data_IF_223925029086
#
_entry.id   IF_223925029086
#
_cell.length_a   1.000
_cell.length_b   1.000
_cell.length_c   1.000
_cell.angle_alpha   90.00
_cell.angle_beta   90.00
_cell.angle_gamma   90.00
#
_symmetry.space_group_name_H-M   'P 1'
#
loop_
_entity.id
_entity.type
_entity.pdbx_description
1 polymer ?
#
# COMPACT_ATOMS: atom_id res chain seq x y z
N UNK A 1 6.36 20.92 -13.22
CA UNK A 1 5.79 20.20 -14.17
C UNK A 1 3.93 20.89 -13.83
N UNK A 2 3.51 21.91 -15.02
CA UNK A 2 2.25 22.13 -14.69
C UNK A 2 1.45 20.65 -15.10
N UNK A 3 0.11 20.55 -14.46
CA UNK A 3 -1.02 19.91 -14.21
C UNK A 3 -1.11 20.15 -15.85
N UNK A 4 -1.46 20.97 -16.36
CA UNK A 4 -1.64 20.57 -17.35
C UNK A 4 -0.71 20.07 -18.76
N UNK A 5 0.01 18.61 -18.11
CA UNK A 5 0.54 17.90 -18.82
C UNK A 5 -0.32 16.99 -18.73
N UNK A 6 -1.24 16.43 -18.22
CA UNK A 6 -1.55 15.10 -17.67
C UNK A 6 -2.76 14.81 -18.72
N UNK A 7 -2.86 14.94 -19.50
CA UNK A 7 -3.97 14.93 -21.00
C UNK A 7 -3.96 13.64 -21.43
N UNK A 8 -3.29 12.66 -20.81
CA UNK A 8 -3.97 11.22 -21.42
C UNK A 8 -5.43 10.50 -20.66
N UNK A 9 -5.65 10.67 -21.30
CA UNK A 9 -7.10 9.65 -20.76
C UNK A 9 -7.01 8.92 -19.92
N UNK A 10 -6.02 7.63 -20.16
CA UNK A 10 -5.80 6.71 -19.11
C UNK A 10 -5.34 7.13 -18.08
N UNK A 11 -4.41 7.94 -17.34
CA UNK A 11 -4.27 8.57 -16.21
C UNK A 11 -4.54 8.89 -15.85
N UNK A 12 -5.61 10.24 -16.30
CA UNK A 12 -6.48 10.81 -15.76
C UNK A 12 -7.89 9.30 -15.34
N UNK A 13 -8.25 8.77 -15.85
CA UNK A 13 -8.86 7.54 -15.33
C UNK A 13 -8.75 6.52 -14.62
N UNK A 14 -6.63 6.44 -14.45
CA UNK A 14 -6.74 5.55 -13.25
C UNK A 14 -6.16 6.68 -12.01
N UNK A 15 -6.11 8.23 -12.05
CA UNK A 15 -6.14 8.90 -10.89
C UNK A 15 -7.79 8.63 -10.13
N UNK A 16 -8.43 8.75 -11.10
CA UNK A 16 -9.71 8.59 -10.47
C UNK A 16 -10.32 7.90 -10.23
N UNK A 17 -9.67 6.18 -10.36
CA UNK A 17 -10.20 5.04 -9.97
C UNK A 17 -9.13 5.23 -8.47
N UNK A 18 -8.58 5.61 -8.54
CA UNK A 18 -7.52 5.50 -6.82
C UNK A 18 -8.19 6.10 -6.05
N UNK A 19 -8.61 7.53 -6.21
CA UNK A 19 -9.44 8.18 -5.86
C UNK A 19 -10.56 7.08 -5.30
N UNK A 20 -11.39 6.80 -6.03
CA UNK A 20 -12.65 6.30 -4.96
C UNK A 20 -12.20 5.17 -4.50
N UNK A 21 -11.17 4.13 -4.89
CA UNK A 21 -10.40 3.08 -4.27
C UNK A 21 -10.04 3.41 -2.43
N UNK A 22 -9.63 4.91 -2.60
CA UNK A 22 -9.32 5.54 -1.30
C UNK A 22 -10.94 6.03 -0.21
N UNK A 23 -11.38 6.47 -1.22
CA UNK A 23 -12.78 6.80 -0.80
C UNK A 23 -13.64 5.91 0.11
N UNK A 24 -13.76 4.42 -1.06
CA UNK A 24 -14.05 3.15 -0.31
C UNK A 24 -13.23 2.70 1.12
N UNK A 25 -12.10 3.05 1.10
CA UNK A 25 -11.69 2.30 2.10
C UNK A 25 -11.92 3.79 3.45
N UNK A 26 -11.99 4.39 3.10
CA UNK A 26 -12.05 5.23 4.22
C UNK A 26 -13.96 5.20 4.66
N UNK A 27 -14.71 4.74 3.73
CA UNK A 27 -16.29 4.54 3.93
C UNK A 27 -16.57 3.30 4.45
N UNK A 28 -15.89 2.24 4.32
CA UNK A 28 -16.42 1.02 4.17
C UNK A 28 -15.05 -0.05 5.32
N UNK A 29 -14.57 0.27 5.70
CA UNK A 29 -13.02 -0.01 6.24
C UNK A 29 -12.22 -1.30 5.78
N UNK A 30 -12.28 -1.03 4.63
CA UNK A 30 -11.54 -1.95 3.54
C UNK A 30 -12.02 -1.25 2.01
N UNK A 31 -11.30 -1.98 1.31
CA UNK A 31 -10.86 -1.85 -0.69
C UNK A 31 -10.14 -2.94 -0.74
N UNK A 32 -10.25 -2.68 -2.64
CA UNK A 32 -9.26 -3.51 -3.12
C UNK A 32 -8.70 -2.20 -3.73
N UNK A 33 -6.95 -2.27 -3.98
CA UNK A 33 -6.18 -1.52 -4.29
C UNK A 33 -5.40 -1.98 -6.02
N UNK A 34 -6.28 -1.50 -7.34
CA UNK A 34 -5.43 -2.17 -8.41
C UNK A 34 -4.71 -1.17 -8.93
N UNK A 35 -3.48 -1.31 -9.47
CA UNK A 35 -1.96 -0.71 -10.15
C UNK A 35 -2.03 -1.06 -11.30
N UNK A 36 -2.78 -1.76 -11.97
CA UNK A 36 -2.84 -1.77 -13.43
C UNK A 36 -3.00 -0.70 -14.34
N UNK A 37 -2.70 -0.71 -15.75
CA UNK A 37 -1.45 -1.16 -15.99
C UNK A 37 -0.04 -1.06 -15.38
N UNK A 38 0.32 -0.35 -14.68
CA UNK A 38 1.71 0.63 -14.39
C UNK A 38 2.35 -0.60 -13.23
N UNK A 39 1.47 -1.35 -12.30
CA UNK A 39 2.29 -2.36 -11.97
C UNK A 39 1.20 -3.59 -11.63
N UNK A 40 1.81 -4.96 -12.48
CA UNK A 40 0.30 -6.00 -11.82
C UNK A 40 0.63 -6.55 -10.80
N UNK A 41 -0.10 -5.67 -9.81
CA UNK A 41 -0.52 -5.91 -8.95
C UNK A 41 -1.84 -5.47 -8.16
N UNK A 42 -2.55 -6.13 -7.28
CA UNK A 42 -4.07 -5.90 -6.77
C UNK A 42 -3.68 -6.25 -5.34
N UNK A 43 -4.40 -5.50 -4.61
CA UNK A 43 -4.01 -5.35 -2.89
C UNK A 43 -5.48 -5.51 -2.16
N UNK A 44 -5.74 -6.42 -1.34
CA UNK A 44 -6.88 -6.20 -0.50
C UNK A 44 -6.74 -5.33 0.77
N UNK A 45 -6.92 -4.11 1.00
CA UNK A 45 -6.45 -3.21 2.44
C UNK A 45 -7.39 -3.24 3.18
N UNK A 46 -7.02 -3.19 4.29
CA UNK A 46 -8.35 -2.13 5.40
C UNK A 46 -7.24 -1.32 6.01
N UNK A 47 -8.05 -0.39 7.05
CA UNK A 47 -7.14 0.64 7.50
C UNK A 47 -6.08 0.70 8.48
N UNK A 48 -5.95 -0.50 9.01
CA UNK A 48 -4.66 -0.75 9.49
C UNK A 48 -3.62 -1.68 8.44
N UNK A 49 -4.05 -2.36 7.62
CA UNK A 49 -2.81 -2.38 6.65
C UNK A 49 -2.35 -1.46 5.63
N UNK A 50 -3.19 -0.40 5.64
CA UNK A 50 -3.06 0.93 5.20
C UNK A 50 -2.51 1.66 5.88
N UNK A 51 -2.42 1.87 7.61
CA UNK A 51 -1.71 2.74 8.19
C UNK A 51 -0.17 1.76 8.22
N UNK A 52 -0.16 0.75 8.02
CA UNK A 52 1.36 -0.12 7.73
C UNK A 52 2.20 0.27 6.68
N UNK A 53 1.40 0.12 5.96
CA UNK A 53 1.93 0.43 3.97
C UNK A 53 2.29 1.82 4.60
N UNK A 54 1.79 3.13 5.32
CA UNK A 54 2.44 4.56 5.71
C UNK A 54 3.16 4.54 6.09
N UNK A 55 3.54 3.33 7.40
CA UNK A 55 4.75 3.41 8.37
C UNK A 55 5.96 3.16 7.29
N UNK A 56 5.53 1.67 6.68
CA UNK A 56 6.56 0.92 5.74
C UNK A 56 7.32 1.57 4.83
N UNK A 57 6.26 2.78 4.30
CA UNK A 57 7.00 3.61 3.24
C UNK A 57 7.90 5.02 4.02
N UNK A 58 7.69 5.26 5.39
CA UNK A 58 8.89 6.78 5.61
C UNK A 58 10.05 5.94 5.31
N UNK A 59 10.84 7.08 4.24
CA UNK A 59 11.68 6.61 3.86
C UNK A 59 12.07 5.23 3.45
N UNK A 60 10.46 5.26 2.28
CA UNK A 60 11.39 4.05 1.74
C UNK A 60 10.26 3.64 0.37
N UNK A 61 10.48 3.48 -1.17
CA UNK A 61 9.60 3.30 -2.00
C UNK A 61 8.20 2.80 -2.03
N UNK A 62 7.81 3.23 -2.31
CA UNK A 62 6.25 3.32 -2.21
C UNK A 62 6.41 1.34 -3.35
N UNK A 63 7.05 1.21 -3.96
CA UNK A 63 7.10 -0.47 -4.25
C UNK A 63 7.74 -1.22 -3.38
N UNK A 64 8.46 -0.96 -2.62
CA UNK A 64 8.60 -1.82 -1.10
C UNK A 64 7.33 -2.05 -0.39
N UNK A 65 7.21 -0.69 0.09
CA UNK A 65 5.99 -0.52 0.79
C UNK A 65 4.48 -1.44 0.36
N UNK A 66 3.98 -1.30 -1.18
CA UNK A 66 3.05 -2.07 -1.37
C UNK A 66 3.34 -3.66 -1.32
N UNK A 67 4.85 -4.12 -1.89
CA UNK A 67 5.12 -5.50 -1.09
C UNK A 67 4.59 -5.83 0.15
N UNK A 68 5.13 -4.79 1.06
CA UNK A 68 5.01 -5.29 2.30
C UNK A 68 3.48 -5.66 2.57
N UNK A 69 2.74 -4.32 1.83
CA UNK A 69 1.38 -4.50 2.28
C UNK A 69 0.71 -5.59 1.58
N UNK A 70 1.12 -6.21 0.46
CA UNK A 70 0.42 -7.81 -0.16
C UNK A 70 0.70 -8.68 0.83
N UNK A 71 2.02 -8.45 1.72
CA UNK A 71 2.17 -9.77 2.59
C UNK A 71 1.25 -9.88 3.50
N UNK A 72 0.77 -8.87 4.16
CA UNK A 72 -0.10 -8.73 5.39
C UNK A 72 -1.75 -9.03 4.57
N UNK A 73 -1.80 -9.25 3.35
CA UNK A 73 -3.51 -9.39 2.99
C UNK A 73 -3.95 -11.04 3.56
N UNK A 74 -5.00 -10.99 3.98
CA UNK A 74 -5.63 -11.87 4.72
C UNK A 74 -5.16 -11.68 6.22
N UNK A 75 -4.20 -11.25 6.56
CA UNK A 75 -3.36 -11.60 7.55
C UNK A 75 -3.93 -10.34 9.04
N UNK A 76 -3.94 -10.66 10.30
CA UNK A 76 -4.83 -9.65 11.57
C UNK A 76 -3.21 -9.68 11.98
N UNK A 77 -2.65 -8.14 11.98
CA UNK A 77 -1.79 -7.54 12.72
C UNK A 77 -1.65 -7.68 13.99
N UNK A 78 -2.84 -7.94 14.44
CA UNK A 78 -2.71 -8.50 15.78
C UNK A 78 -2.05 -9.45 16.34
N UNK A 79 -2.07 -10.49 15.34
CA UNK A 79 -1.21 -11.79 15.46
C UNK A 79 0.00 -12.30 15.47
N UNK A 80 0.24 -11.07 14.44
CA UNK A 80 1.98 -11.17 14.23
C UNK A 80 2.63 -10.71 15.12
N UNK A 81 4.06 -11.53 15.90
CA UNK A 81 5.05 -10.72 16.39
C UNK A 81 5.50 -9.40 15.81
N UNK A 82 6.02 -8.93 16.46
CA UNK A 82 6.97 -7.85 15.90
C UNK A 82 8.50 -8.42 14.99
N UNK A 83 8.53 -9.57 15.75
CA UNK A 83 9.57 -10.58 14.82
C UNK A 83 9.02 -10.89 13.69
N UNK A 84 7.82 -11.27 13.17
CA UNK A 84 7.17 -11.70 12.17
C UNK A 84 6.76 -10.01 11.20
N UNK A 85 6.75 -9.60 12.02
CA UNK A 85 6.19 -8.24 10.85
C UNK A 85 7.78 -7.50 10.60
N UNK A 86 8.87 -7.56 11.28
CA UNK A 86 10.42 -7.44 10.82
C UNK A 86 10.74 -8.48 9.34
N UNK A 87 10.34 -9.39 9.95
CA UNK A 87 10.71 -10.78 8.60
C UNK A 87 10.30 -10.06 7.43
N UNK A 88 8.32 -9.90 7.55
CA UNK A 88 7.97 -9.67 6.12
C UNK A 88 8.48 -7.82 5.47
N UNK A 89 8.64 -6.71 6.56
CA UNK A 89 9.18 -5.66 6.03
C UNK A 89 10.88 -5.73 5.23
N UNK A 90 11.84 -6.78 5.99
CA UNK A 90 12.80 -6.95 4.72
C UNK A 90 12.43 -7.88 4.08
N UNK A 91 11.60 -8.82 3.84
CA UNK A 91 11.16 -9.71 2.70
C UNK A 91 10.85 -8.58 1.67
N UNK A 92 9.99 -7.40 2.06
CA UNK A 92 9.80 -6.75 0.99
C UNK A 92 10.81 -5.27 0.91
N UNK A 93 11.60 -5.32 1.18
CA UNK A 93 13.03 -4.61 0.83
C UNK A 93 12.72 -3.34 1.59
N UNK A 94 11.73 -3.17 2.64
CA UNK A 94 11.39 -1.83 3.42
C UNK A 94 13.03 -1.64 4.46
N UNK A 95 13.55 -0.66 4.19
CA UNK A 95 14.75 0.10 5.44
C UNK A 95 13.93 0.16 6.70
N UNK A 96 14.93 0.24 7.94
CA UNK A 96 14.52 0.23 9.05
C UNK A 96 13.77 -0.56 9.76
N UNK A 97 13.67 -1.75 8.91
CA UNK A 97 12.56 -2.92 9.22
C UNK A 97 12.20 -3.11 10.96
N UNK A 98 13.26 -3.06 12.15
CA UNK A 98 13.04 -3.43 12.89
C UNK A 98 12.35 -2.19 13.61
N UNK A 99 12.91 -1.01 13.46
CA UNK A 99 12.29 0.47 14.12
C UNK A 99 10.51 0.33 13.95
N UNK A 100 10.41 -0.35 12.43
CA UNK A 100 8.61 -0.23 11.53
C UNK A 100 7.84 -1.57 11.99
N UNK A 101 8.83 -2.04 12.79
CA UNK A 101 8.58 -3.52 13.36
C UNK A 101 7.79 -2.95 14.90
N UNK A 102 8.44 -2.35 15.72
CA UNK A 102 7.93 -1.46 17.00
C UNK A 102 6.77 -1.05 16.55
#
# INVERSE_FOLDING_TARGET
>A
MSVDSLRCSEVVDTIKRRLREFERLGKYGKTTFDFRPFLDLKIKATIETELAFCISTANSSALSGLKFQKYLEDLSLNELSVGELERLLRKARVRFASRKAE
#
